data_IF_898141684835
#
_entry.id   IF_898141684835
#
_cell.length_a   1.000
_cell.length_b   1.000
_cell.length_c   1.000
_cell.angle_alpha   90.00
_cell.angle_beta   90.00
_cell.angle_gamma   90.00
#
_symmetry.space_group_name_H-M   'P 1'
#
loop_
_entity.id
_entity.type
_entity.pdbx_description
1 polymer ?
#
# COMPACT_ATOMS: atom_id res chain seq x y z
N UNK A 1 22.86 -56.97 -22.25
CA UNK A 1 21.96 -55.76 -21.82
C UNK A 1 20.42 -56.23 -21.53
N UNK A 2 19.79 -56.29 -20.40
CA UNK A 2 18.65 -57.06 -20.48
C UNK A 2 17.86 -56.81 -20.48
N UNK A 3 16.26 -57.08 -21.50
CA UNK A 3 15.51 -56.34 -21.58
C UNK A 3 14.77 -56.15 -20.16
N UNK A 4 14.76 -57.15 -19.17
CA UNK A 4 13.89 -56.75 -17.52
C UNK A 4 14.56 -55.64 -17.06
N UNK A 5 16.19 -55.01 -17.10
CA UNK A 5 17.02 -54.02 -16.34
C UNK A 5 16.22 -53.06 -17.32
N UNK A 6 15.87 -52.55 -18.64
CA UNK A 6 15.28 -51.55 -19.15
C UNK A 6 13.43 -51.35 -18.97
N UNK A 7 13.35 -52.51 -18.74
CA UNK A 7 11.49 -52.35 -18.68
C UNK A 7 11.95 -51.99 -17.00
N UNK A 8 12.37 -51.97 -16.10
CA UNK A 8 12.25 -51.87 -14.59
C UNK A 8 12.87 -50.34 -14.47
N UNK A 9 13.76 -49.47 -15.85
CA UNK A 9 14.26 -48.22 -15.61
C UNK A 9 12.88 -48.00 -15.87
N UNK A 10 11.85 -48.21 -17.30
CA UNK A 10 10.85 -47.66 -17.67
C UNK A 10 9.22 -47.82 -16.34
N UNK A 11 9.50 -48.99 -15.91
CA UNK A 11 8.27 -48.27 -14.65
C UNK A 11 9.12 -48.03 -13.30
N UNK A 12 10.76 -47.63 -13.13
CA UNK A 12 10.75 -46.72 -12.17
C UNK A 12 10.47 -44.99 -12.66
N UNK A 13 11.00 -44.58 -14.11
CA UNK A 13 10.99 -43.57 -14.37
C UNK A 13 8.93 -43.14 -15.12
N UNK A 14 8.60 -44.46 -15.05
CA UNK A 14 6.97 -44.36 -15.37
C UNK A 14 6.37 -43.94 -14.06
N UNK A 15 6.69 -44.06 -12.60
CA UNK A 15 6.35 -44.32 -11.49
C UNK A 15 6.90 -42.92 -10.92
N UNK A 16 7.65 -42.17 -11.92
CA UNK A 16 8.18 -40.63 -10.91
C UNK A 16 7.25 -39.95 -11.43
N UNK A 17 6.75 -40.04 -13.25
CA UNK A 17 6.24 -39.13 -14.10
C UNK A 17 4.65 -39.05 -13.47
N UNK A 18 3.91 -40.10 -13.30
CA UNK A 18 2.72 -40.44 -12.37
C UNK A 18 2.48 -39.41 -10.89
N UNK A 19 3.70 -39.47 -10.62
CA UNK A 19 3.15 -38.36 -8.64
C UNK A 19 3.51 -36.77 -9.46
N UNK A 20 3.61 -36.96 -10.40
CA UNK A 20 3.79 -34.94 -10.48
C UNK A 20 2.37 -34.66 -10.73
N UNK A 21 1.46 -35.46 -11.22
CA UNK A 21 0.59 -35.19 -12.30
C UNK A 21 -0.80 -34.96 -10.73
N UNK A 22 -0.69 -35.07 -9.33
CA UNK A 22 -1.64 -35.06 -8.61
C UNK A 22 -1.92 -34.30 -7.61
N UNK A 23 -0.13 -32.92 -7.63
CA UNK A 23 -0.56 -31.99 -7.09
C UNK A 23 -0.87 -30.91 -7.02
N UNK A 24 -2.09 -30.22 -6.02
CA UNK A 24 -2.39 -29.33 -6.18
C UNK A 24 -1.97 -27.96 -6.72
N UNK A 25 -1.72 -27.24 -7.89
CA UNK A 25 -1.36 -25.87 -8.66
C UNK A 25 -2.08 -24.95 -8.02
N UNK A 26 -1.44 -24.10 -7.70
CA UNK A 26 -1.95 -22.57 -7.73
C UNK A 26 -2.41 -21.90 -8.30
N UNK A 27 -3.63 -21.46 -8.70
CA UNK A 27 -4.29 -20.97 -9.86
C UNK A 27 -4.19 -20.00 -10.57
N UNK A 28 -3.15 -18.68 -9.09
CA UNK A 28 -2.36 -17.48 -9.36
C UNK A 28 -0.94 -17.24 -10.20
N UNK A 29 -0.27 -18.48 -9.54
CA UNK A 29 0.89 -18.37 -9.83
C UNK A 29 1.62 -19.47 -10.64
N UNK A 30 0.54 -20.60 -10.97
CA UNK A 30 0.64 -21.77 -11.71
C UNK A 30 1.84 -22.30 -11.40
N UNK A 31 2.17 -21.86 -9.99
CA UNK A 31 2.92 -23.34 -9.44
C UNK A 31 2.62 -24.10 -7.96
N UNK A 32 3.41 -25.32 -8.04
CA UNK A 32 2.89 -26.30 -7.29
C UNK A 32 3.55 -26.50 -6.20
N UNK A 33 4.86 -25.62 -5.80
CA UNK A 33 5.59 -25.46 -4.52
C UNK A 33 5.17 -24.17 -3.47
N UNK A 34 4.97 -24.78 -2.37
CA UNK A 34 4.63 -23.87 -1.17
C UNK A 34 3.66 -24.34 0.10
N UNK A 35 3.77 -24.64 1.10
CA UNK A 35 3.44 -25.09 2.10
C UNK A 35 2.26 -25.21 2.97
N UNK A 36 1.56 -23.82 1.93
CA UNK A 36 0.45 -23.11 2.77
C UNK A 36 -0.66 -22.79 1.32
N UNK A 37 -1.15 -23.79 0.89
CA UNK A 37 -2.26 -23.99 -0.30
C UNK A 37 -3.50 -24.30 0.67
N UNK A 38 -4.17 -23.40 0.36
CA UNK A 38 -5.50 -23.30 0.70
C UNK A 38 -6.62 -24.03 -0.26
N UNK A 39 -8.13 -24.06 0.00
CA UNK A 39 -9.22 -24.39 -0.60
C UNK A 39 -10.10 -22.80 -0.27
N UNK A 40 -10.01 -21.60 -0.56
CA UNK A 40 -11.03 -21.15 0.02
C UNK A 40 -12.02 -20.58 -0.33
N UNK A 41 -12.58 -21.43 -1.13
CA UNK A 41 -14.24 -21.04 -2.12
C UNK A 41 -14.61 -22.38 -2.68
N UNK A 42 -15.92 -22.20 -3.28
CA UNK A 42 -16.59 -24.10 -3.84
C UNK A 42 -15.72 -23.96 -5.39
N UNK A 43 -14.78 -23.03 -5.60
CA UNK A 43 -14.32 -23.86 -6.87
C UNK A 43 -14.28 -25.46 -7.43
N UNK A 44 -14.40 -25.62 -8.59
CA UNK A 44 -14.43 -27.06 -8.77
C UNK A 44 -13.05 -27.34 -9.31
N UNK A 45 -12.30 -28.48 -9.33
CA UNK A 45 -11.01 -29.26 -9.79
C UNK A 45 -9.79 -28.35 -9.20
N UNK A 46 -8.67 -28.03 -10.17
CA UNK A 46 -7.62 -27.65 -9.43
C UNK A 46 -7.93 -25.97 -9.48
N UNK A 47 -8.65 -25.37 -10.28
CA UNK A 47 -8.84 -23.83 -9.95
C UNK A 47 -9.39 -23.37 -8.79
N UNK A 48 -9.94 -24.56 -7.47
CA UNK A 48 -9.84 -24.17 -6.29
C UNK A 48 -9.02 -24.03 -5.33
N UNK A 49 -7.62 -24.01 -5.53
CA UNK A 49 -6.79 -24.23 -4.92
C UNK A 49 -5.63 -23.01 -5.23
N UNK A 50 -5.51 -22.04 -4.20
CA UNK A 50 -4.44 -20.96 -4.24
C UNK A 50 -3.25 -20.83 -3.48
N UNK A 51 -2.32 -20.29 -2.99
CA UNK A 51 -1.29 -19.86 -2.29
C UNK A 51 -1.91 -19.08 -1.49
N UNK A 52 -1.64 -18.79 0.05
CA UNK A 52 -2.56 -17.63 0.94
C UNK A 52 -1.87 -16.56 0.95
N UNK A 53 -0.35 -16.47 0.70
CA UNK A 53 0.31 -15.35 -0.16
C UNK A 53 -0.36 -14.77 -1.30
N UNK A 54 -0.32 -15.39 -1.97
CA UNK A 54 -1.04 -14.88 -3.35
C UNK A 54 -2.43 -14.43 -3.59
N UNK A 55 -3.12 -15.50 -2.40
CA UNK A 55 -4.31 -14.66 -2.36
C UNK A 55 -4.49 -13.53 -1.55
N UNK A 56 -3.83 -13.43 -0.72
CA UNK A 56 -3.74 -12.02 -0.02
C UNK A 56 -3.32 -10.90 -0.74
N UNK A 57 -2.34 -11.16 -1.57
CA UNK A 57 -2.00 -10.28 -2.26
C UNK A 57 -2.94 -9.81 -3.59
N UNK A 58 -3.67 -10.38 -4.39
CA UNK A 58 -4.73 -10.74 -4.94
C UNK A 58 -6.36 -9.59 -4.19
N UNK A 59 -6.48 -10.29 -3.19
CA UNK A 59 -7.24 -9.20 -1.85
C UNK A 59 -6.51 -7.75 -1.98
N UNK A 60 -5.75 -7.86 -1.76
CA UNK A 60 -4.73 -6.17 -1.71
C UNK A 60 -4.82 -5.41 -2.59
N UNK A 61 -4.79 -6.23 -3.57
CA UNK A 61 -4.42 -5.07 -4.98
C UNK A 61 -5.81 -4.71 -5.69
N UNK A 62 -6.84 -5.90 -5.70
CA UNK A 62 -8.07 -5.54 -5.91
C UNK A 62 -9.37 -4.73 -5.60
N UNK A 63 -10.45 -4.35 -6.33
CA UNK A 63 -10.98 -3.18 -5.34
C UNK A 63 -12.47 -4.26 -5.05
N UNK A 64 -12.97 -3.52 -4.09
CA UNK A 64 -13.81 -3.52 -3.30
C UNK A 64 -14.58 -5.22 -3.13
N UNK A 65 -15.29 -5.92 -3.88
CA UNK A 65 -15.57 -7.20 -3.99
C UNK A 65 -14.64 -8.47 -3.74
N UNK A 66 -13.46 -8.18 -4.46
CA UNK A 66 -12.19 -9.36 -4.12
C UNK A 66 -11.84 -9.65 -3.27
N UNK A 67 -12.05 -8.55 -2.01
CA UNK A 67 -11.43 -8.50 -0.30
C UNK A 67 -12.07 -9.61 0.07
N UNK A 68 -13.48 -10.01 -0.04
CA UNK A 68 -14.21 -10.99 0.50
C UNK A 68 -14.80 -11.98 0.06
N UNK A 69 -14.92 -12.05 -1.62
CA UNK A 69 -15.49 -13.00 -2.04
C UNK A 69 -14.54 -13.37 -3.28
N UNK A 70 -14.89 -14.56 -3.80
CA UNK A 70 -14.07 -15.31 -4.73
C UNK A 70 -14.75 -14.21 -5.92
N UNK A 71 -14.09 -14.01 -7.01
CA UNK A 71 -13.91 -13.47 -8.39
C UNK A 71 -15.08 -14.63 -9.03
N UNK A 72 -14.62 -15.97 -9.43
CA UNK A 72 -15.10 -16.68 -10.05
C UNK A 72 -16.59 -17.39 -9.55
N UNK A 73 -16.56 -17.82 -8.28
CA UNK A 73 -17.79 -18.35 -7.87
C UNK A 73 -18.72 -17.74 -7.05
N UNK A 74 -18.09 -16.25 -6.77
CA UNK A 74 -18.80 -15.55 -5.76
C UNK A 74 -19.46 -15.78 -4.47
N UNK A 75 -18.52 -16.96 -4.40
CA UNK A 75 -18.73 -17.69 -2.63
C UNK A 75 -18.13 -16.40 -1.68
N UNK A 76 -18.67 -15.87 -0.58
CA UNK A 76 -18.04 -15.67 0.87
C UNK A 76 -16.96 -16.18 1.20
N UNK A 77 -15.67 -15.42 1.12
CA UNK A 77 -14.32 -16.49 1.76
C UNK A 77 -14.52 -16.62 3.39
N UNK A 78 -13.99 -17.55 4.16
CA UNK A 78 -14.10 -17.12 5.76
C UNK A 78 -13.12 -16.69 6.15
N UNK A 79 -13.52 -15.07 6.66
CA UNK A 79 -12.51 -14.81 7.34
C UNK A 79 -12.14 -14.96 8.52
N UNK A 80 -11.16 -14.95 9.37
CA UNK A 80 -10.89 -14.61 10.85
C UNK A 80 -9.74 -13.47 11.04
N UNK A 81 -10.51 -12.72 12.25
CA UNK A 81 -10.05 -11.71 12.60
C UNK A 81 -8.82 -12.01 13.57
N UNK A 82 -7.69 -11.69 12.85
CA UNK A 82 -6.58 -11.35 14.10
C UNK A 82 -5.80 -10.34 13.90
N UNK A 83 -6.85 -8.91 14.86
CA UNK A 83 -6.69 -8.10 15.31
C UNK A 83 -5.42 -7.93 16.16
N UNK A 84 -4.39 -7.34 15.78
CA UNK A 84 -3.05 -6.93 16.82
C UNK A 84 -4.00 -5.35 18.08
N UNK A 85 -3.51 -6.33 18.82
CA UNK A 85 -4.36 -5.03 19.70
C UNK A 85 -3.06 -3.37 19.98
N UNK A 86 -2.20 -3.26 19.49
CA UNK A 86 -1.56 -1.86 18.57
C UNK A 86 -1.92 -1.47 17.68
N UNK A 87 -3.04 -0.99 17.40
CA UNK A 87 -3.26 -0.27 15.91
C UNK A 87 -2.86 1.41 16.17
N UNK A 88 -2.71 1.79 17.37
CA UNK A 88 -2.50 3.03 17.37
C UNK A 88 -0.99 3.45 17.23
N UNK A 89 -0.12 2.65 17.69
CA UNK A 89 1.16 3.03 16.83
C UNK A 89 1.98 2.81 15.63
N UNK A 90 1.04 1.80 14.87
CA UNK A 90 1.01 2.17 13.06
C UNK A 90 0.51 3.39 12.41
N UNK A 91 -0.75 3.80 13.61
CA UNK A 91 -1.28 4.82 12.95
C UNK A 91 0.02 6.38 13.02
N UNK A 92 0.49 6.36 14.47
CA UNK A 92 1.30 7.48 14.91
C UNK A 92 2.49 7.44 13.87
N UNK A 93 3.66 5.94 13.49
CA UNK A 93 4.79 6.21 12.60
C UNK A 93 4.17 6.59 11.09
N UNK A 94 2.92 6.19 10.82
CA UNK A 94 2.35 7.06 9.46
C UNK A 94 2.62 8.21 9.32
N UNK A 95 1.36 8.83 10.60
CA UNK A 95 1.25 10.39 10.73
C UNK A 95 2.50 11.22 10.89
N UNK A 96 3.77 10.80 11.44
CA UNK A 96 4.85 10.98 11.61
C UNK A 96 5.75 11.02 10.46
N UNK A 97 5.61 10.00 9.78
CA UNK A 97 6.48 9.99 8.48
C UNK A 97 5.78 10.53 7.49
N UNK A 98 4.26 10.90 7.40
CA UNK A 98 3.67 11.99 6.74
C UNK A 98 4.15 13.62 7.17
N UNK A 99 4.00 13.93 8.14
CA UNK A 99 4.40 14.94 9.05
C UNK A 99 5.79 15.67 8.17
N UNK A 100 6.39 14.56 8.73
CA UNK A 100 8.24 14.46 8.13
C UNK A 100 8.41 15.15 6.54
N UNK A 101 8.04 14.10 5.98
CA UNK A 101 8.06 14.86 4.39
C UNK A 101 7.83 16.11 4.26
N UNK A 102 6.29 16.64 4.85
CA UNK A 102 5.61 17.65 4.76
C UNK A 102 6.68 18.61 5.22
N UNK A 103 7.28 18.77 6.23
CA UNK A 103 8.37 19.39 6.81
C UNK A 103 9.34 19.72 5.90
N UNK A 104 9.97 18.28 5.60
CA UNK A 104 11.14 18.41 4.84
C UNK A 104 10.46 19.30 3.50
N UNK A 105 9.95 18.97 2.52
CA UNK A 105 9.49 19.77 1.88
C UNK A 105 9.26 21.27 1.41
N UNK A 106 8.38 21.28 2.68
CA UNK A 106 8.33 23.20 3.25
C UNK A 106 9.80 23.34 3.28
N UNK A 107 10.83 23.20 3.96
CA UNK A 107 12.05 24.01 3.83
C UNK A 107 12.83 23.97 3.06
N UNK A 108 12.66 22.72 1.93
CA UNK A 108 13.42 22.86 0.69
C UNK A 108 12.79 23.81 -0.07
N UNK A 109 11.85 24.28 -0.80
CA UNK A 109 10.78 25.38 -0.98
C UNK A 109 10.92 26.47 -0.33
N UNK A 110 11.03 26.56 0.96
CA UNK A 110 11.06 28.41 1.17
C UNK A 110 13.15 28.14 1.28
N UNK A 111 13.70 27.32 1.03
CA UNK A 111 15.41 27.61 1.14
C UNK A 111 15.35 28.08 -0.95
N UNK A 112 14.58 27.40 -1.74
CA UNK A 112 15.17 27.80 -2.93
C UNK A 112 14.33 29.57 -2.62
N UNK A 113 13.41 29.60 -2.56
CA UNK A 113 12.71 30.92 -2.37
C UNK A 113 13.50 32.12 -2.12
N UNK A 114 13.90 31.45 -0.36
CA UNK A 114 15.54 32.48 -0.19
C UNK A 114 16.49 32.78 -1.09
N UNK A 115 17.17 31.74 -1.57
CA UNK A 115 18.16 31.63 -2.24
C UNK A 115 17.61 32.26 -3.88
N UNK A 116 16.53 32.08 -4.30
CA UNK A 116 15.94 33.40 -5.90
C UNK A 116 16.06 34.52 -4.87
N UNK A 117 15.75 34.87 -3.68
CA UNK A 117 15.55 35.93 -3.43
C UNK A 117 17.46 36.66 -2.87
N UNK A 118 17.78 36.42 -2.58
CA UNK A 118 19.43 36.51 -2.54
C UNK A 118 19.96 36.48 -3.62
N UNK A 119 19.62 35.86 -4.92
CA UNK A 119 20.11 36.13 -6.15
C UNK A 119 19.78 37.34 -6.79
N UNK A 120 18.39 37.03 -6.78
CA UNK A 120 17.52 38.85 -6.96
C UNK A 120 18.16 39.92 -6.83
N UNK A 121 18.75 40.00 -5.33
CA UNK A 121 19.06 41.05 -4.17
C UNK A 121 20.31 41.51 -4.83
N UNK A 122 21.36 40.24 -5.05
CA UNK A 122 22.95 40.76 -5.55
C UNK A 122 22.35 41.21 -7.16
N UNK A 123 22.04 41.45 -8.02
CA UNK A 123 22.08 41.23 -9.67
C UNK A 123 21.21 42.52 -9.31
N UNK A 124 19.88 42.77 -8.72
CA UNK A 124 19.21 43.88 -9.24
C UNK A 124 18.71 45.14 -7.38
N UNK A 125 19.47 44.86 -6.46
CA UNK A 125 19.23 45.52 -5.22
C UNK A 125 19.56 46.99 -5.55
N UNK A 126 20.29 47.49 -6.61
CA UNK A 126 21.05 49.13 -6.35
C UNK A 126 19.80 49.74 -7.15
N UNK A 127 19.22 48.82 -7.80
CA UNK A 127 18.53 49.79 -9.66
C UNK A 127 16.78 49.55 -8.39
N UNK A 128 16.71 48.80 -7.71
CA UNK A 128 15.11 48.74 -7.16
C UNK A 128 15.42 49.42 -6.45
N UNK A 129 16.37 49.91 -5.30
CA UNK A 129 16.04 50.81 -4.61
C UNK A 129 16.28 52.08 -4.64
N UNK A 130 16.80 52.37 -6.05
CA UNK A 130 16.86 53.86 -6.53
C UNK A 130 15.33 54.38 -7.50
N UNK A 131 14.57 53.22 -7.76
CA UNK A 131 13.55 53.10 -8.57
C UNK A 131 12.11 53.45 -7.12
N UNK A 132 12.38 52.62 -6.08
CA UNK A 132 11.54 53.17 -4.73
C UNK A 132 11.74 54.29 -3.99
N UNK A 133 12.92 55.51 -3.86
CA UNK A 133 12.85 56.41 -3.29
C UNK A 133 13.21 56.13 -1.66
N UNK A 134 14.09 54.86 -1.77
CA UNK A 134 13.92 54.82 0.00
C UNK A 134 15.33 55.31 0.08
N UNK A 135 15.53 56.03 0.44
CA UNK A 135 17.39 56.78 0.35
C UNK A 135 17.58 56.83 1.67
N UNK A 136 16.53 57.16 2.61
CA UNK A 136 16.78 57.37 4.43
C UNK A 136 17.11 56.65 4.66
N UNK A 137 16.42 55.02 4.80
CA UNK A 137 16.27 54.44 5.21
C UNK A 137 16.78 52.68 4.60
N UNK A 138 17.63 52.28 4.11
CA UNK A 138 17.90 51.08 3.29
C UNK A 138 17.17 49.85 3.78
N UNK A 139 17.43 50.03 5.40
CA UNK A 139 17.63 48.44 5.93
C UNK A 139 16.20 48.73 5.78
N UNK A 140 15.15 49.50 6.30
CA UNK A 140 13.92 49.07 6.21
C UNK A 140 13.16 48.39 4.93
N UNK A 141 13.97 49.02 3.54
CA UNK A 141 12.95 48.58 2.38
C UNK A 141 13.47 47.06 2.01
N UNK A 142 14.53 46.77 2.75
CA UNK A 142 14.94 45.45 3.25
C UNK A 142 13.95 44.24 3.36
N UNK A 143 13.83 45.23 4.86
CA UNK A 143 13.41 43.98 6.15
C UNK A 143 11.67 43.85 5.67
N UNK A 144 11.02 44.77 4.87
CA UNK A 144 9.83 44.67 4.11
C UNK A 144 9.70 43.91 2.87
N UNK A 145 10.24 43.47 1.58
CA UNK A 145 10.47 42.87 0.94
C UNK A 145 10.99 41.37 1.22
N UNK A 146 11.80 41.78 2.58
CA UNK A 146 12.20 39.79 2.87
C UNK A 146 11.04 39.40 3.38
N UNK A 147 10.05 40.20 4.63
CA UNK A 147 9.20 39.74 5.09
C UNK A 147 7.94 39.34 4.02
N UNK A 148 7.52 40.23 3.26
CA UNK A 148 6.53 40.04 2.50
C UNK A 148 6.98 38.72 1.47
N UNK A 149 8.10 38.18 1.19
CA UNK A 149 8.52 36.92 0.47
C UNK A 149 8.37 35.72 1.45
N UNK A 150 9.05 35.89 2.48
CA UNK A 150 8.58 34.85 3.58
C UNK A 150 7.40 34.66 3.46
N UNK A 151 5.88 35.70 4.01
CA UNK A 151 4.94 35.39 4.53
C UNK A 151 4.07 34.78 3.26
N UNK A 152 4.53 35.31 1.73
CA UNK A 152 3.93 34.22 0.93
C UNK A 152 4.60 33.04 0.91
N UNK A 153 5.92 32.72 1.22
CA UNK A 153 6.49 31.56 0.41
C UNK A 153 5.77 30.78 1.73
N UNK A 154 5.54 31.11 3.03
CA UNK A 154 4.96 30.00 3.78
C UNK A 154 3.75 29.97 3.98
N UNK A 155 2.79 30.81 2.98
CA UNK A 155 1.63 30.57 2.67
C UNK A 155 1.51 29.66 1.96
N UNK A 156 1.61 30.03 0.64
CA UNK A 156 1.91 28.82 -0.40
C UNK A 156 2.57 27.96 -0.15
N UNK A 157 3.92 27.44 0.47
CA UNK A 157 4.54 26.23 0.67
C UNK A 157 3.46 25.46 1.71
N UNK A 158 2.70 26.41 3.23
CA UNK A 158 1.83 25.45 3.20
C UNK A 158 0.47 24.69 2.82
N UNK A 159 0.09 25.57 1.63
CA UNK A 159 -1.36 25.16 1.52
C UNK A 159 -0.37 23.86 -0.03
N UNK A 160 0.01 24.25 -0.54
CA UNK A 160 0.87 22.85 -1.23
C UNK A 160 0.80 21.87 -0.63
N UNK A 161 1.84 21.90 0.83
CA UNK A 161 1.49 20.91 1.41
C UNK A 161 0.40 19.92 1.77
N UNK A 162 -0.56 21.20 2.45
CA UNK A 162 -1.39 20.26 3.16
C UNK A 162 -2.36 20.12 1.96
N UNK A 163 -2.20 20.24 0.52
CA UNK A 163 -3.31 19.72 -0.77
C UNK A 163 -2.24 18.35 -1.15
N UNK A 164 -1.19 18.33 -0.97
CA UNK A 164 0.14 17.27 -1.44
C UNK A 164 0.10 16.11 -0.38
N UNK A 165 -0.50 16.60 1.25
CA UNK A 165 -0.62 15.63 2.02
C UNK A 165 -1.59 14.73 2.28
N UNK A 166 -2.81 15.51 1.87
CA UNK A 166 -4.68 14.98 1.71
C UNK A 166 -4.31 14.02 0.40
N UNK A 167 -3.91 14.36 -0.92
CA UNK A 167 -3.72 13.59 -1.65
C UNK A 167 -3.25 12.19 -1.42
N UNK A 168 -1.41 12.30 -0.89
CA UNK A 168 -0.83 11.08 -0.29
C UNK A 168 -1.71 10.32 0.70
N UNK A 169 -2.04 11.30 1.35
CA UNK A 169 -2.67 10.16 2.46
C UNK A 169 -3.69 9.74 2.07
N UNK A 170 -4.82 10.01 1.40
CA UNK A 170 -5.86 9.44 0.65
C UNK A 170 -5.48 8.13 0.23
N UNK A 171 -4.46 8.26 -0.96
CA UNK A 171 -3.77 6.83 -2.10
C UNK A 171 -3.05 5.85 -1.04
N UNK A 172 -2.30 6.64 -0.32
CA UNK A 172 -1.41 5.60 0.53
C UNK A 172 -2.28 4.91 1.54
N UNK A 173 -3.13 5.66 2.10
CA UNK A 173 -4.24 4.86 3.38
C UNK A 173 -5.09 3.95 2.43
N UNK A 174 -5.32 4.58 1.60
CA UNK A 174 -5.81 3.13 0.79
C UNK A 174 -5.35 1.93 0.49
N UNK A 175 -4.47 2.14 -0.27
CA UNK A 175 -3.55 1.49 -0.20
C UNK A 175 -2.47 0.34 1.05
N UNK A 176 -2.04 0.98 2.14
CA UNK A 176 -1.51 0.63 3.31
C UNK A 176 -2.85 -0.15 3.95
N UNK A 177 -4.12 0.63 4.17
CA UNK A 177 -4.84 0.01 4.98
C UNK A 177 -5.39 -1.27 4.60
N UNK A 178 -5.54 -1.36 3.06
CA UNK A 178 -5.85 -2.92 2.56
C UNK A 178 -4.90 -3.81 2.48
N UNK A 179 -3.51 -3.30 2.74
CA UNK A 179 -2.59 -4.73 2.73
C UNK A 179 -2.53 -5.38 4.35
N UNK A 180 -3.07 -4.12 5.35
CA UNK A 180 -3.20 -4.52 6.71
C UNK A 180 -4.08 -4.83 6.92
N UNK A 181 -5.09 -4.73 6.53
CA UNK A 181 -6.88 -5.35 6.23
C UNK A 181 -6.75 -6.90 5.86
N UNK A 182 -6.25 -7.11 4.78
CA UNK A 182 -5.34 -8.34 5.02
C UNK A 182 -4.96 -9.54 5.75
N UNK A 183 -4.13 -8.74 6.03
CA UNK A 183 -2.94 -9.65 7.72
C UNK A 183 -4.06 -9.56 8.88
N UNK A 184 -4.82 -8.69 9.03
CA UNK A 184 -6.09 -8.77 9.78
C UNK A 184 -6.87 -9.66 9.92
N UNK A 185 -7.72 -9.59 8.96
CA UNK A 185 -8.61 -10.32 8.09
C UNK A 185 -8.17 -11.69 7.44
N UNK A 186 -8.18 -12.38 7.78
CA UNK A 186 -6.46 -13.77 7.41
C UNK A 186 -8.18 -15.04 6.79
N UNK A 187 -7.89 -15.20 5.00
CA UNK A 187 -8.88 -16.69 4.69
C UNK A 187 -8.32 -17.75 5.41
N UNK A 188 -9.60 -18.21 5.94
CA UNK A 188 -9.12 -19.47 6.46
C UNK A 188 -9.75 -20.70 5.09
N UNK A 189 -8.91 -22.01 5.20
CA UNK A 189 -9.27 -23.26 4.18
C UNK A 189 -10.48 -23.50 4.95
N UNK A 190 -11.45 -23.93 3.74
CA UNK A 190 -13.08 -23.86 3.45
C UNK A 190 -13.19 -25.53 3.99
N UNK A 191 -12.36 -26.57 3.24
CA UNK A 191 -12.45 -28.04 3.58
C UNK A 191 -12.13 -28.46 4.80
N UNK A 192 -11.08 -27.56 5.55
CA UNK A 192 -10.59 -27.90 6.96
C UNK A 192 -11.11 -27.60 8.25
N UNK A 193 -12.47 -26.36 8.00
CA UNK A 193 -13.09 -25.61 8.64
C UNK A 193 -14.53 -26.53 9.44
N UNK A 194 -14.70 -27.21 9.67
CA UNK A 194 -15.84 -27.94 9.91
C UNK A 194 -16.67 -26.91 11.41
N UNK A 195 -16.08 -26.48 11.88
CA UNK A 195 -16.88 -25.51 13.57
C UNK A 195 -16.09 -24.33 13.23
N UNK A 196 -16.06 -22.67 12.13
CA UNK A 196 -15.59 -21.51 12.99
C UNK A 196 -16.89 -20.53 12.95
N UNK A 197 -16.75 -19.82 14.10
CA UNK A 197 -17.65 -18.93 14.36
C UNK A 197 -18.26 -18.06 13.13
N UNK A 198 -18.84 -18.03 12.30
CA UNK A 198 -18.89 -16.54 11.66
C UNK A 198 -18.67 -15.16 12.26
N UNK A 199 -17.84 -14.50 11.37
CA UNK A 199 -17.26 -13.01 11.80
C UNK A 199 -18.25 -12.25 12.71
N UNK A 200 -17.76 -11.72 13.39
CA UNK A 200 -18.83 -10.86 14.59
C UNK A 200 -19.03 -10.22 13.54
N UNK A 201 -20.89 -9.75 13.67
CA UNK A 201 -21.38 -8.59 13.35
C UNK A 201 -20.57 -7.29 12.93
N UNK A 202 -19.94 -7.25 13.99
CA UNK A 202 -19.09 -5.41 14.23
C UNK A 202 -18.45 -5.57 12.77
N UNK A 203 -17.29 -6.37 13.04
CA UNK A 203 -16.25 -7.00 11.59
C UNK A 203 -16.94 -6.69 10.39
N UNK A 204 -18.23 -7.60 10.20
CA UNK A 204 -19.07 -7.25 9.03
C UNK A 204 -19.25 -6.16 8.64
N UNK A 205 -19.93 -4.84 9.51
CA UNK A 205 -20.20 -3.77 9.24
C UNK A 205 -19.09 -2.87 8.56
N UNK A 206 -18.09 -3.13 9.65
CA UNK A 206 -16.79 -2.40 9.54
C UNK A 206 -16.49 -2.43 8.08
N UNK A 207 -15.94 -3.67 7.46
CA UNK A 207 -15.99 -4.57 5.93
C UNK A 207 -17.30 -3.77 5.24
N UNK A 208 -18.14 -3.43 5.22
CA UNK A 208 -19.40 -2.89 4.85
C UNK A 208 -19.22 -1.18 4.56
N UNK A 209 -18.57 -0.33 5.56
CA UNK A 209 -18.48 1.15 5.64
C UNK A 209 -17.10 0.83 4.74
N UNK A 210 -16.19 0.19 4.64
CA UNK A 210 -15.50 0.16 3.54
C UNK A 210 -15.15 -0.54 2.63
N UNK A 211 -16.88 -0.54 2.00
CA UNK A 211 -17.20 -1.15 0.36
C UNK A 211 -16.32 -2.65 0.46
N UNK A 212 -16.26 -3.58 1.18
CA UNK A 212 -15.23 -4.64 1.07
C UNK A 212 -15.81 -5.67 1.30
N UNK A 213 -17.59 -5.78 2.01
CA UNK A 213 -17.99 -6.66 1.54
C UNK A 213 -19.36 -6.73 1.00
#
# INVERSE_FOLDING_TARGET
MDREALEREIEERGSEESSVQDQPQCRICLDTGGDDMIAPCHCRGTQKYVHRSCLDHWRSTKEGFAFAHCTECRAVFVLRANVPPDRWWLRLKFQLLVVRDHTVIFFIVQLVVMMLAMLVYKFYGEELREMFEYEDHPYAFYAMSIMAVLLVGLLYGFFIAIICGQRIHERHYHVLAKQELTKEYIVEDREKSESIPELDSSHIMELRMLGLY
#
